data_IF_410814773868
#
_entry.id   IF_410814773868
#
_cell.length_a   1.000
_cell.length_b   1.000
_cell.length_c   1.000
_cell.angle_alpha   90.00
_cell.angle_beta   90.00
_cell.angle_gamma   90.00
#
_symmetry.space_group_name_H-M   'P 1'
#
loop_
_entity.id
_entity.type
_entity.pdbx_description
1 polymer ?
#
# COMPACT_ATOMS: atom_id res chain seq x y z
N UNK A 1 6.20 4.83 12.22
CA UNK A 1 5.86 4.38 11.10
C UNK A 1 5.80 5.86 10.18
N UNK A 2 6.77 6.01 9.18
CA UNK A 2 6.33 7.64 8.93
C UNK A 2 5.64 7.14 8.06
N UNK A 3 4.74 8.40 8.32
CA UNK A 3 4.03 8.77 7.25
C UNK A 3 4.82 9.56 6.17
N UNK A 4 4.28 9.74 5.12
CA UNK A 4 4.85 10.45 3.97
C UNK A 4 3.83 10.41 3.08
N UNK A 5 3.68 11.79 2.73
CA UNK A 5 3.14 12.41 1.29
C UNK A 5 3.75 12.60 0.31
N UNK A 6 4.77 12.05 -0.21
CA UNK A 6 5.28 11.61 -1.41
C UNK A 6 5.03 10.65 -2.70
N UNK A 7 4.19 10.73 -3.47
CA UNK A 7 3.74 9.89 -4.03
C UNK A 7 5.11 8.97 -4.99
N UNK A 8 6.54 9.79 -4.58
CA UNK A 8 7.16 8.26 -5.72
C UNK A 8 8.35 7.75 -4.91
N UNK A 9 7.78 7.55 -3.50
CA UNK A 9 8.88 6.90 -2.82
C UNK A 9 9.44 5.44 -3.42
N UNK A 10 10.62 4.83 -3.56
CA UNK A 10 11.27 4.13 -4.43
C UNK A 10 10.51 2.37 -3.37
N UNK A 11 10.26 1.78 -4.37
CA UNK A 11 9.16 0.44 -3.49
C UNK A 11 10.85 -0.22 -2.72
N UNK A 12 11.10 -0.10 -1.74
CA UNK A 12 12.03 -0.76 -0.85
C UNK A 12 11.43 -2.28 -0.30
N UNK A 13 12.45 -3.66 -1.36
CA UNK A 13 11.84 -4.32 -1.03
C UNK A 13 11.83 -4.98 0.36
N UNK A 14 12.49 -4.15 1.25
CA UNK A 14 12.82 -4.68 2.89
C UNK A 14 11.63 -3.97 3.74
N UNK A 15 10.61 -3.23 2.92
CA UNK A 15 9.42 -2.39 3.91
C UNK A 15 7.76 -2.79 3.50
N UNK A 16 7.43 -2.34 4.38
CA UNK A 16 5.88 -2.42 3.98
C UNK A 16 5.49 -1.34 4.00
N UNK A 17 4.76 -1.06 2.54
CA UNK A 17 3.86 0.07 2.48
C UNK A 17 2.33 -0.17 2.36
N UNK A 18 1.73 0.99 2.78
CA UNK A 18 0.15 1.35 2.95
C UNK A 18 0.46 2.58 1.56
N UNK A 19 -0.50 2.38 0.52
CA UNK A 19 -1.19 3.35 -0.14
C UNK A 19 -2.42 3.32 0.17
N UNK A 20 -3.02 4.80 -0.20
CA UNK A 20 -4.91 4.84 0.23
C UNK A 20 -5.00 5.75 -0.83
N UNK A 21 -5.78 4.90 -1.83
CA UNK A 21 -6.40 5.45 -2.92
C UNK A 21 -8.15 6.43 -2.45
N UNK A 22 -8.39 7.33 -2.29
CA UNK A 22 -9.33 8.05 -1.68
C UNK A 22 -10.15 8.12 -3.01
N UNK A 23 -9.85 8.03 -4.64
CA UNK A 23 -10.69 8.29 -5.67
C UNK A 23 -11.11 6.73 -5.56
N UNK A 24 -10.53 5.54 -5.70
CA UNK A 24 -11.51 4.66 -6.17
C UNK A 24 -11.26 3.55 -4.91
N UNK A 25 -11.80 4.54 -3.81
CA UNK A 25 -11.66 3.71 -1.89
C UNK A 25 -11.33 2.81 -1.76
N UNK A 26 -9.62 2.31 -1.98
CA UNK A 26 -8.91 1.16 -2.18
C UNK A 26 -7.66 1.79 -1.11
N UNK A 27 -7.46 0.58 -0.43
CA UNK A 27 -6.12 0.72 0.46
C UNK A 27 -5.42 -0.63 0.16
N UNK A 28 -4.10 -0.20 -0.29
CA UNK A 28 -3.74 -1.22 -1.17
C UNK A 28 -2.27 -1.25 0.40
N UNK A 29 -2.26 -3.03 0.11
CA UNK A 29 -0.94 -3.30 2.00
C UNK A 29 0.33 -3.53 0.75
N UNK A 30 0.89 -2.89 0.44
CA UNK A 30 2.22 -3.53 -0.48
C UNK A 30 3.10 -4.09 0.69
N UNK A 31 3.62 -5.31 0.52
CA UNK A 31 4.63 -6.40 0.70
C UNK A 31 5.72 -6.34 0.37
N UNK A 32 7.19 -5.95 0.53
CA UNK A 32 8.10 -6.20 0.07
C UNK A 32 8.59 -7.49 0.13
N UNK A 33 9.13 -8.46 -0.55
CA UNK A 33 9.73 -9.23 -0.97
C UNK A 33 10.59 -9.98 0.47
N UNK A 34 11.43 -8.86 0.39
CA UNK A 34 12.24 -9.12 1.52
C UNK A 34 11.92 -8.58 2.97
N UNK A 35 10.93 -8.07 3.15
CA UNK A 35 10.16 -7.34 4.70
C UNK A 35 10.06 -8.31 5.39
N UNK A 36 10.50 -8.13 6.66
CA UNK A 36 10.79 -8.86 8.19
C UNK A 36 9.18 -9.01 8.39
N UNK A 37 9.04 -10.47 8.96
CA UNK A 37 7.53 -10.85 9.43
C UNK A 37 7.30 -9.84 10.45
N UNK A 38 7.85 -9.16 11.11
CA UNK A 38 7.50 -8.12 11.97
C UNK A 38 7.04 -7.09 11.52
N UNK A 39 7.47 -6.12 10.09
CA UNK A 39 6.80 -5.09 9.72
C UNK A 39 5.71 -5.77 8.86
N UNK A 40 5.62 -7.12 8.45
CA UNK A 40 4.09 -7.60 7.76
C UNK A 40 3.39 -7.62 8.45
N UNK A 41 3.71 -8.06 9.78
CA UNK A 41 2.32 -8.25 11.08
C UNK A 41 2.19 -6.63 11.22
N UNK A 42 3.00 -5.59 11.44
CA UNK A 42 2.48 -4.00 11.66
C UNK A 42 1.83 -3.80 10.58
N UNK A 43 2.42 -4.02 9.43
CA UNK A 43 1.62 -3.39 8.06
C UNK A 43 -0.10 -4.19 8.15
N UNK A 44 -0.54 -5.36 8.47
CA UNK A 44 -1.66 -6.08 8.46
C UNK A 44 -2.28 -5.20 9.66
N UNK A 45 -1.77 -5.06 10.89
CA UNK A 45 -2.63 -4.29 12.09
C UNK A 45 -2.94 -2.75 11.42
N UNK A 46 -1.97 -2.10 10.63
CA UNK A 46 -2.51 -0.48 10.09
C UNK A 46 -3.71 -0.93 9.18
N UNK A 47 -3.94 -1.88 8.14
CA UNK A 47 -5.14 -2.06 7.41
C UNK A 47 -5.62 -2.31 8.27
N UNK A 48 -6.07 -3.15 9.28
CA UNK A 48 -6.89 -3.79 9.94
C UNK A 48 -7.50 -2.22 10.50
N UNK A 49 -6.41 -1.25 10.64
CA UNK A 49 -6.91 -0.29 11.86
C UNK A 49 -7.36 1.14 10.55
N UNK A 50 -7.28 0.94 9.47
CA UNK A 50 -7.78 1.73 8.41
C UNK A 50 -8.81 1.06 8.12
N UNK A 51 -9.02 -0.23 8.30
CA UNK A 51 -10.64 -0.93 7.76
C UNK A 51 -11.72 -0.32 8.50
N UNK A 52 -11.59 0.31 10.03
CA UNK A 52 -12.15 0.83 10.79
C UNK A 52 -12.62 2.46 10.85
N UNK A 53 -11.59 2.92 10.17
CA UNK A 53 -11.64 4.54 9.77
C UNK A 53 -12.10 4.68 8.62
N UNK A 54 -11.61 3.76 7.82
CA UNK A 54 -12.64 3.80 6.46
C UNK A 54 -13.42 2.41 5.53
N UNK A 55 -14.15 2.00 6.61
CA UNK A 55 -15.44 1.05 6.34
C UNK A 55 -15.56 0.73 4.66
N UNK A 56 -15.80 1.87 4.40
CA UNK A 56 -16.22 1.92 2.57
C UNK A 56 -15.28 1.45 1.69
N UNK A 57 -13.51 1.67 2.29
CA UNK A 57 -12.70 1.28 1.62
C UNK A 57 -12.88 -0.34 1.92
N UNK A 58 -11.73 -0.56 0.33
CA UNK A 58 -11.59 -2.13 0.20
C UNK A 58 -10.03 -2.69 0.32
N UNK A 59 -9.48 -3.23 0.90
CA UNK A 59 -8.38 -3.25 1.61
C UNK A 59 -7.88 -4.48 0.45
N UNK A 60 -6.63 -4.06 -0.12
CA UNK A 60 -6.23 -4.94 -1.14
C UNK A 60 -4.84 -4.95 -1.50
N UNK A 61 -3.94 -6.79 -0.50
CA UNK A 61 -2.95 -6.89 -0.32
C UNK A 61 -2.01 -7.20 -1.46
N UNK A 62 -0.94 -6.44 -1.69
CA UNK A 62 -0.10 -6.12 -2.61
C UNK A 62 1.63 -6.76 -2.12
N UNK A 63 1.71 -8.05 -3.14
CA UNK A 63 3.00 -8.29 -3.29
C UNK A 63 4.23 -8.01 -4.01
N UNK A 64 5.14 -7.54 -3.89
CA UNK A 64 6.04 -7.16 -4.64
C UNK A 64 6.44 -8.55 -5.65
N UNK A 65 6.44 -7.60 -7.18
CA UNK A 65 6.21 -8.07 -8.36
C UNK A 65 4.76 -8.87 -8.72
N UNK A 66 3.94 -8.90 -8.01
CA UNK A 66 2.10 -9.27 -8.31
C UNK A 66 1.58 -8.19 -8.09
N UNK A 67 1.94 -7.16 -8.35
CA UNK A 67 1.25 -5.88 -8.32
C UNK A 67 0.22 -5.72 -9.36
N UNK A 68 -1.11 -5.40 -9.30
CA UNK A 68 -2.45 -5.43 -10.38
C UNK A 68 -1.93 -4.54 -11.15
N UNK A 69 -2.72 -3.88 -12.25
CA UNK A 69 -2.53 -2.72 -13.13
C UNK A 69 -3.16 -2.15 -12.37
N UNK A 70 -4.08 -2.05 -11.96
CA UNK A 70 -5.13 -0.77 -11.15
C UNK A 70 -3.88 -0.32 -9.59
N UNK A 71 -3.08 -0.77 -9.38
CA UNK A 71 -1.68 -0.35 -8.45
C UNK A 71 -0.98 0.31 -9.37
N UNK A 72 -0.32 -0.39 -10.61
CA UNK A 72 0.05 0.19 -11.22
C UNK A 72 -0.32 1.48 -12.11
N UNK A 73 -1.12 1.43 -12.64
CA UNK A 73 -1.92 2.73 -12.87
C UNK A 73 -1.99 4.24 -11.95
N UNK A 74 -1.96 3.89 -10.46
CA UNK A 74 -1.54 5.46 -9.66
C UNK A 74 -0.15 6.16 -9.65
N UNK A 75 0.76 5.38 -10.43
CA UNK A 75 1.76 5.64 -10.48
C UNK A 75 2.26 5.85 -12.29
N UNK A 76 1.07 5.95 -12.63
CA UNK A 76 1.05 6.43 -14.22
C UNK A 76 0.40 7.82 -14.55
N UNK A 77 -0.27 8.33 -14.12
CA UNK A 77 -0.96 9.53 -14.51
C UNK A 77 -0.26 10.65 -14.32
N UNK A 78 1.19 10.64 -14.18
CA UNK A 78 1.74 11.92 -14.49
C UNK A 78 2.32 11.96 -15.81
N UNK A 79 2.11 11.31 -16.90
CA UNK A 79 1.90 11.06 -18.54
C UNK A 79 1.32 11.40 -19.02
N UNK A 80 0.11 11.50 -18.84
CA UNK A 80 -1.33 11.93 -20.03
C UNK A 80 -1.39 13.55 -20.31
#
# INVERSE_FOLDING_TARGET
MIQSDEPNLPLDATKVLVFIDHENKVVYLWRGKKADVVKKLVGTRVAARLSHSYPDYRIRPVAEGSEPATFKALFRDEFG
#
